data_IF_585602762833
#
_entry.id   IF_585602762833
#
_cell.length_a   1.000
_cell.length_b   1.000
_cell.length_c   1.000
_cell.angle_alpha   90.00
_cell.angle_beta   90.00
_cell.angle_gamma   90.00
#
_symmetry.space_group_name_H-M   'P 1'
#
loop_
_entity.id
_entity.type
_entity.pdbx_description
1 polymer ?
#
# COMPACT_ATOMS: atom_id res chain seq x y z
N UNK A 1 -2.80 -1.40 20.02
CA UNK A 1 -2.55 -1.80 18.52
C UNK A 1 -1.68 -1.09 17.67
N UNK A 2 -1.22 -2.60 16.96
CA UNK A 2 -0.21 -1.74 16.30
C UNK A 2 -0.12 -0.87 14.72
N UNK A 3 0.85 -0.81 14.46
CA UNK A 3 0.38 0.64 13.25
C UNK A 3 0.21 0.41 11.73
N UNK A 4 0.55 -1.09 11.98
CA UNK A 4 0.00 -2.09 10.81
C UNK A 4 -1.73 -2.51 10.75
N UNK A 5 -1.90 -2.58 12.39
CA UNK A 5 -3.41 -3.42 11.87
C UNK A 5 -4.47 -1.55 11.92
N UNK A 6 -3.62 -0.67 12.33
CA UNK A 6 -4.44 0.42 12.46
C UNK A 6 -4.66 0.86 10.95
N UNK A 7 -3.64 0.76 10.23
CA UNK A 7 -3.20 0.70 8.74
C UNK A 7 -4.82 -0.30 7.80
N UNK A 8 -4.40 -1.36 8.20
CA UNK A 8 -5.29 -2.45 7.85
C UNK A 8 -6.44 -2.29 7.94
N UNK A 9 -7.42 -1.92 9.70
CA UNK A 9 -8.33 -1.12 9.91
C UNK A 9 -8.80 0.07 9.26
N UNK A 10 -8.38 1.39 8.60
CA UNK A 10 -8.55 1.77 7.88
C UNK A 10 -8.82 1.68 6.53
N UNK A 11 -7.88 1.04 5.87
CA UNK A 11 -8.31 0.23 4.83
C UNK A 11 -9.57 -0.78 4.41
N UNK A 12 -10.12 -1.16 5.75
CA UNK A 12 -11.13 -1.88 5.67
C UNK A 12 -12.14 -1.20 5.85
N UNK A 13 -12.23 -0.31 6.14
CA UNK A 13 -12.98 0.92 6.24
C UNK A 13 -13.61 2.21 4.91
N UNK A 14 -12.67 1.82 4.22
CA UNK A 14 -13.02 2.30 2.42
C UNK A 14 -11.91 3.33 3.05
N UNK A 15 -11.13 3.51 3.95
CA UNK A 15 -10.09 5.22 4.32
C UNK A 15 -8.80 4.74 3.41
N UNK A 16 -8.39 5.06 2.38
CA UNK A 16 -6.89 5.50 1.81
C UNK A 16 -6.26 6.19 2.69
N UNK A 17 -5.33 6.65 3.71
CA UNK A 17 -4.67 6.91 4.39
C UNK A 17 -3.18 7.69 3.40
N UNK A 18 -3.19 8.40 3.15
CA UNK A 18 -1.32 9.13 2.20
C UNK A 18 -1.21 9.84 3.40
N UNK A 19 0.29 10.35 2.81
CA UNK A 19 1.37 10.92 3.62
C UNK A 19 1.49 12.15 3.23
N UNK A 20 1.16 13.33 3.68
CA UNK A 20 1.54 14.83 3.15
C UNK A 20 2.95 14.70 2.59
N UNK A 21 3.19 15.72 1.57
CA UNK A 21 4.70 15.77 0.61
C UNK A 21 5.49 16.40 1.35
N UNK A 22 5.47 16.49 2.91
CA UNK A 22 6.77 16.94 3.70
C UNK A 22 6.94 15.40 4.45
N UNK A 23 6.25 14.83 4.19
CA UNK A 23 6.71 13.52 4.81
C UNK A 23 6.16 13.65 6.08
N UNK A 24 5.44 14.68 7.18
CA UNK A 24 5.32 15.07 8.39
C UNK A 24 4.00 14.74 8.79
N UNK A 25 3.10 14.23 7.91
CA UNK A 25 1.15 14.68 7.99
C UNK A 25 0.96 12.93 7.67
N UNK A 26 -0.25 13.33 7.80
CA UNK A 26 -0.87 11.91 7.36
C UNK A 26 -2.28 12.48 6.86
N UNK A 27 -2.71 12.61 5.58
CA UNK A 27 -3.62 12.83 5.00
C UNK A 27 -5.24 11.89 5.07
N UNK A 28 -6.19 12.01 5.21
CA UNK A 28 -7.51 11.16 5.19
C UNK A 28 -8.19 11.49 4.69
N UNK A 29 -9.54 11.32 4.44
CA UNK A 29 -10.82 11.63 3.77
C UNK A 29 -11.52 12.22 4.77
N UNK A 30 -12.03 13.65 4.58
CA UNK A 30 -12.30 14.63 6.06
C UNK A 30 -13.85 13.66 6.07
N UNK A 31 -14.05 13.59 7.79
CA UNK A 31 -15.59 13.40 7.86
C UNK A 31 -15.68 11.33 7.86
N UNK A 32 -14.53 10.64 7.57
CA UNK A 32 -14.74 8.89 7.53
C UNK A 32 -14.23 8.68 8.95
N UNK A 33 -13.25 9.53 9.30
CA UNK A 33 -12.62 8.61 10.57
C UNK A 33 -13.34 8.88 11.75
N UNK A 34 -13.77 7.83 12.95
CA UNK A 34 -13.91 8.05 14.50
C UNK A 34 -12.83 8.49 14.69
N UNK A 35 -13.80 8.69 16.42
CA UNK A 35 -13.24 9.35 17.15
C UNK A 35 -11.96 8.67 17.86
N UNK A 36 -12.36 7.05 17.73
CA UNK A 36 -11.28 6.14 17.96
C UNK A 36 -10.22 6.05 17.08
N UNK A 37 -10.23 5.98 15.79
CA UNK A 37 -9.49 5.91 14.81
C UNK A 37 -8.70 7.13 14.53
N UNK A 38 -9.47 8.27 14.67
CA UNK A 38 -8.49 9.75 15.40
C UNK A 38 -7.36 9.67 16.29
N UNK A 39 -7.91 8.96 17.24
CA UNK A 39 -6.64 8.93 18.59
C UNK A 39 -5.63 8.19 18.34
N UNK A 40 -6.19 6.82 17.53
CA UNK A 40 -4.88 5.97 17.41
C UNK A 40 -4.14 5.87 16.04
N UNK A 41 -4.33 6.99 14.98
CA UNK A 41 -3.83 7.51 14.32
C UNK A 41 -2.75 8.73 14.80
N UNK A 42 -3.62 9.29 15.59
CA UNK A 42 -2.57 10.64 16.47
C UNK A 42 -2.24 10.01 17.72
N UNK A 43 -2.15 8.86 17.84
CA UNK A 43 -1.27 8.17 18.87
C UNK A 43 0.17 7.30 18.36
N UNK A 44 -0.35 6.88 17.23
CA UNK A 44 0.99 6.31 16.74
C UNK A 44 1.33 6.60 15.69
N UNK A 45 1.40 8.12 15.31
CA UNK A 45 1.55 8.93 13.74
C UNK A 45 2.88 8.84 13.39
N UNK A 46 3.86 8.45 13.99
CA UNK A 46 5.28 8.56 13.02
C UNK A 46 5.50 7.22 12.66
N UNK A 47 4.99 6.23 13.22
CA UNK A 47 4.95 4.78 12.96
C UNK A 47 4.02 4.31 11.74
N UNK A 48 3.02 5.09 12.14
CA UNK A 48 1.99 5.22 10.55
C UNK A 48 1.88 6.07 9.55
N UNK A 49 2.98 6.49 9.93
CA UNK A 49 3.71 7.44 8.49
C UNK A 49 4.34 6.39 7.98
N UNK A 50 5.67 5.73 8.54
CA UNK A 50 6.32 4.79 8.32
C UNK A 50 5.77 3.35 7.30
N UNK A 51 4.54 3.34 8.09
CA UNK A 51 3.98 1.98 7.97
C UNK A 51 3.22 2.85 6.42
N UNK A 52 2.73 3.60 6.07
CA UNK A 52 2.23 4.10 4.67
C UNK A 52 3.17 4.57 3.46
N UNK A 53 4.53 4.79 3.84
CA UNK A 53 5.71 4.69 3.03
C UNK A 53 6.06 3.71 2.61
N UNK A 54 6.17 2.33 3.70
CA UNK A 54 6.37 1.33 2.72
C UNK A 54 5.66 0.81 2.19
N UNK A 55 3.98 0.68 2.91
CA UNK A 55 2.90 0.10 2.03
C UNK A 55 2.88 0.52 0.15
N UNK A 56 3.08 1.74 -0.07
CA UNK A 56 3.44 3.23 -1.03
C UNK A 56 4.31 2.30 -1.73
N UNK A 57 5.60 1.95 -1.18
CA UNK A 57 6.89 1.24 -1.63
C UNK A 57 6.65 0.07 -2.04
N UNK A 58 5.85 -0.54 -1.50
CA UNK A 58 5.77 -1.94 -2.02
C UNK A 58 5.09 -2.12 -2.67
N UNK A 59 3.95 -1.23 -3.05
CA UNK A 59 3.09 -1.22 -4.41
C UNK A 59 3.63 -0.98 -5.37
N UNK A 60 4.48 0.19 -5.10
CA UNK A 60 5.21 0.51 -6.51
C UNK A 60 6.11 -0.27 -6.87
N UNK A 61 6.97 -0.75 -6.58
CA UNK A 61 7.74 -1.98 -6.62
C UNK A 61 6.84 -3.24 -7.07
N UNK A 62 5.83 -3.93 -6.78
CA UNK A 62 5.16 -4.49 -7.62
C UNK A 62 4.14 -4.62 -8.17
N UNK A 63 3.83 -2.92 -9.00
CA UNK A 63 3.77 -2.50 -10.30
C UNK A 63 4.39 -2.79 -11.13
N UNK A 64 6.15 -2.45 -10.55
CA UNK A 64 7.28 -2.62 -11.66
C UNK A 64 7.73 -3.71 -11.84
N UNK A 65 7.13 -5.01 -10.77
CA UNK A 65 7.27 -6.28 -11.04
C UNK A 65 6.45 -6.69 -11.93
N UNK A 66 4.98 -6.55 -12.02
CA UNK A 66 3.84 -7.05 -12.91
C UNK A 66 3.88 -6.40 -14.07
N UNK A 67 4.77 -5.36 -14.72
CA UNK A 67 4.85 -4.34 -15.55
C UNK A 67 6.02 -5.58 -16.46
N UNK A 68 7.17 -6.17 -15.74
CA UNK A 68 7.99 -7.01 -16.22
C UNK A 68 7.51 -8.46 -16.55
N UNK A 69 6.44 -8.91 -15.87
CA UNK A 69 5.51 -9.92 -16.10
C UNK A 69 4.81 -9.89 -17.40
N UNK A 70 4.38 -9.00 -17.62
CA UNK A 70 3.09 -8.36 -18.59
C UNK A 70 3.93 -8.75 -19.62
N UNK A 71 5.43 -7.75 -20.16
CA UNK A 71 6.65 -7.77 -20.82
C UNK A 71 6.77 -8.72 -21.42
N UNK A 72 7.10 -10.24 -20.18
CA UNK A 72 7.22 -11.09 -20.66
C UNK A 72 6.66 -12.31 -20.95
N UNK A 73 5.28 -12.40 -21.00
CA UNK A 73 3.75 -13.16 -21.40
C UNK A 73 3.34 -12.12 -22.59
N UNK A 74 3.84 -10.90 -23.32
CA UNK A 74 3.06 -10.12 -24.07
C UNK A 74 1.59 -9.44 -23.81
N UNK A 75 1.75 -9.58 -22.55
CA UNK A 75 -0.31 -9.29 -22.06
C UNK A 75 -0.01 -7.38 -21.52
N UNK A 76 -1.64 -7.30 -21.59
CA UNK A 76 -1.57 -6.16 -20.93
C UNK A 76 -1.00 -5.71 -19.82
N UNK A 77 -0.37 -4.70 -19.59
CA UNK A 77 0.43 -3.85 -18.31
C UNK A 77 -0.66 -3.65 -17.79
N UNK A 78 -1.88 -2.39 -18.30
CA UNK A 78 -3.00 -1.75 -17.44
C UNK A 78 -3.81 -3.10 -16.42
N UNK A 79 -3.77 -4.16 -17.05
CA UNK A 79 -4.49 -5.33 -16.19
C UNK A 79 -4.38 -5.74 -15.48
N UNK A 80 -2.45 -6.20 -15.87
CA UNK A 80 -2.11 -6.30 -14.49
C UNK A 80 -1.91 -5.52 -13.33
N UNK A 81 -1.59 -4.03 -13.60
CA UNK A 81 -1.51 -2.57 -12.64
C UNK A 81 -2.96 -3.35 -11.82
N UNK A 82 -3.77 -3.19 -12.52
CA UNK A 82 -5.08 -3.35 -11.98
C UNK A 82 -5.17 -4.27 -10.94
N UNK A 83 -4.70 -5.75 -11.56
CA UNK A 83 -5.04 -6.82 -10.26
C UNK A 83 -3.78 -6.82 -9.50
N UNK A 84 -2.77 -6.00 -9.11
CA UNK A 84 -1.53 -6.14 -8.15
C UNK A 84 -2.60 -5.07 -7.16
N UNK A 85 -3.38 -3.49 -7.67
CA UNK A 85 -4.25 -3.19 -6.98
C UNK A 85 -5.12 -3.65 -6.36
N UNK A 86 -5.97 -4.67 -6.87
CA UNK A 86 -7.41 -5.24 -6.23
C UNK A 86 -6.43 -6.56 -4.89
N UNK A 87 -4.93 -6.77 -5.29
CA UNK A 87 -4.91 -7.50 -4.08
C UNK A 87 -4.19 -6.73 -2.62
N UNK A 88 -4.93 -6.94 -1.95
CA UNK A 88 -5.17 -6.48 -0.23
C UNK A 88 -3.50 -5.74 -0.25
N UNK A 89 -3.59 -5.11 0.49
CA UNK A 89 -1.74 -4.31 1.09
C UNK A 89 -0.97 -5.40 1.78
N UNK A 90 -1.56 -5.88 3.02
CA UNK A 90 -1.04 -7.41 3.72
C UNK A 90 -0.17 -8.04 2.63
N UNK A 91 -1.30 -8.37 1.84
CA UNK A 91 -0.66 -9.53 0.69
C UNK A 91 0.24 -9.36 -0.36
N UNK A 92 0.20 -7.88 -0.95
CA UNK A 92 1.17 -7.15 -1.78
C UNK A 92 2.66 -7.62 -1.57
N UNK A 93 3.38 -7.81 -0.06
CA UNK A 93 4.61 -8.27 -0.32
C UNK A 93 5.07 -9.03 -0.39
N UNK A 94 4.09 -10.25 -0.07
CA UNK A 94 4.76 -11.77 -0.74
C UNK A 94 4.54 -11.69 -2.22
N UNK A 95 3.30 -11.48 -2.66
CA UNK A 95 2.99 -11.29 -4.19
C UNK A 95 4.27 -10.60 -5.14
N UNK A 96 4.89 -9.39 -4.17
CA UNK A 96 5.75 -8.66 -4.94
C UNK A 96 7.21 -9.47 -4.71
N UNK A 97 7.35 -10.20 -3.53
CA UNK A 97 8.66 -11.50 -3.50
C UNK A 97 8.58 -12.59 -4.66
N UNK A 98 7.12 -13.20 -4.83
CA UNK A 98 6.49 -13.92 -5.87
C UNK A 98 7.11 -13.49 -7.17
N UNK A 99 6.84 -12.15 -7.56
CA UNK A 99 7.00 -11.43 -8.79
C UNK A 99 8.56 -11.23 -8.96
N UNK A 100 9.26 -10.73 -8.06
CA UNK A 100 10.40 -10.44 -8.05
C UNK A 100 11.87 -12.03 -8.53
N UNK A 101 11.00 -12.75 -7.33
CA UNK A 101 11.54 -14.31 -8.16
C UNK A 101 11.50 -15.17 -9.33
N UNK A 102 10.49 -14.54 -10.10
CA UNK A 102 9.89 -14.88 -11.40
C UNK A 102 10.56 -14.07 -12.20
N UNK A 103 10.28 -12.81 -12.07
CA UNK A 103 11.05 -12.06 -13.30
C UNK A 103 12.21 -10.85 -12.86
N UNK A 104 12.98 -11.44 -12.15
CA UNK A 104 14.26 -10.82 -11.68
C UNK A 104 14.49 -9.14 -12.48
N UNK A 105 14.63 -8.00 -11.66
CA UNK A 105 15.54 -6.65 -12.23
C UNK A 105 16.99 -7.04 -13.58
N UNK A 106 16.83 -6.48 -14.56
CA UNK A 106 18.06 -7.12 -15.08
C UNK A 106 19.07 -6.60 -14.69
#
# INVERSE_FOLDING_TARGET
>A
MTPEAILADLIQCGIEPSVTPDKTGIVVPAGKLTEAQRAAVLGHKPALIACILESARITSELIDAAMRAAAHWKDDPEEWRRQCLEVPPHQRADLLDHLQSQYPKP
#
